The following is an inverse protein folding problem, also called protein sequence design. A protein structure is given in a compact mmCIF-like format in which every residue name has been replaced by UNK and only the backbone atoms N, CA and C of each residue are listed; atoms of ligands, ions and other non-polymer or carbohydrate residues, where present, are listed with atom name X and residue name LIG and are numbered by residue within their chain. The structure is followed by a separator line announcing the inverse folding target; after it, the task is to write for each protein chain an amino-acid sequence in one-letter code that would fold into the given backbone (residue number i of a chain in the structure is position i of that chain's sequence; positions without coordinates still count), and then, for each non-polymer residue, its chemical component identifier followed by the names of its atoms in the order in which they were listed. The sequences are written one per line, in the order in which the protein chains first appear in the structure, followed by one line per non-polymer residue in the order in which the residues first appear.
data_IF_968783437870
#
_entry.id   IF_968783437870
#
_cell.length_a   1.000
_cell.length_b   1.000
_cell.length_c   1.000
_cell.angle_alpha   90.00
_cell.angle_beta   90.00
_cell.angle_gamma   90.00
#
_symmetry.space_group_name_H-M   'P 1'
#
loop_
_entity.id
_entity.type
_entity.pdbx_description
1 polymer ?
#
# COMPACT_ATOMS: atom_id res chain seq x y z
N UNK A 1 52.41 -9.90 -2.00
CA UNK A 1 51.25 -9.17 -1.57
C UNK A 1 50.23 -9.03 -2.93
N UNK A 2 49.54 -10.23 -2.92
CA UNK A 2 48.32 -9.97 -4.34
C UNK A 2 47.12 -9.17 -3.53
N UNK A 3 46.98 -7.99 -3.91
CA UNK A 3 45.79 -6.52 -3.82
C UNK A 3 44.80 -7.49 -4.12
N UNK A 4 43.78 -8.17 -3.34
CA UNK A 4 42.70 -8.15 -3.31
C UNK A 4 41.69 -6.61 -4.00
N UNK A 5 41.60 -7.06 -4.94
CA UNK A 5 40.87 -6.13 -5.80
C UNK A 5 39.23 -6.05 -5.17
N UNK A 6 38.72 -4.91 -4.22
CA UNK A 6 37.09 -5.50 -3.59
C UNK A 6 36.69 -4.84 -5.04
N UNK A 7 36.06 -5.97 -5.60
CA UNK A 7 34.90 -5.55 -6.57
C UNK A 7 33.82 -4.66 -5.67
N UNK A 8 33.91 -3.46 -5.84
CA UNK A 8 32.63 -2.68 -5.85
C UNK A 8 31.65 -2.64 -6.75
N UNK A 9 30.71 -3.52 -6.44
CA UNK A 9 29.64 -3.75 -7.37
C UNK A 9 28.68 -2.39 -7.29
N UNK A 10 28.28 -1.95 -8.52
CA UNK A 10 27.60 -1.04 -9.08
C UNK A 10 25.97 -0.78 -7.84
N UNK A 11 25.83 0.33 -7.08
CA UNK A 11 24.20 -0.24 -6.52
C UNK A 11 23.70 -0.62 -7.48
N UNK A 12 22.20 -1.54 -7.26
CA UNK A 12 21.23 -1.32 -7.81
C UNK A 12 20.09 -0.21 -8.36
N UNK A 13 19.81 0.20 -9.08
CA UNK A 13 19.44 1.51 -9.34
C UNK A 13 17.61 1.16 -8.77
N UNK A 14 17.28 1.75 -8.77
CA UNK A 14 15.58 1.44 -8.08
C UNK A 14 14.90 2.65 -8.50
N UNK A 15 14.00 2.92 -9.20
CA UNK A 15 13.19 4.30 -9.63
C UNK A 15 11.54 3.70 -8.69
N UNK A 16 11.41 4.39 -7.68
CA UNK A 16 10.00 4.59 -7.12
C UNK A 16 9.29 5.49 -7.24
N UNK A 17 7.79 5.30 -8.09
CA UNK A 17 6.64 5.99 -8.41
C UNK A 17 5.92 6.24 -6.88
N UNK A 18 5.04 7.39 -6.71
CA UNK A 18 4.50 7.79 -5.60
C UNK A 18 5.25 7.51 -4.50
N UNK A 19 6.78 8.58 -4.34
CA UNK A 19 7.20 8.52 -3.13
C UNK A 19 6.66 9.26 -2.07
N UNK A 20 5.38 10.18 -2.23
CA UNK A 20 4.87 10.54 -0.93
C UNK A 20 3.44 9.88 -0.40
N UNK A 21 3.34 8.91 -1.13
CA UNK A 21 2.28 7.87 -0.43
C UNK A 21 3.09 6.95 0.63
N UNK A 22 2.09 6.23 1.23
CA UNK A 22 2.26 5.28 2.58
C UNK A 22 3.37 4.78 2.34
N UNK A 23 3.42 3.73 1.39
CA UNK A 23 4.36 2.72 0.91
C UNK A 23 5.87 3.23 0.46
N UNK A 24 5.53 4.07 -0.31
CA UNK A 24 6.40 4.82 -0.81
C UNK A 24 7.59 5.50 -0.04
N UNK A 25 7.08 6.71 0.76
CA UNK A 25 7.62 6.74 1.59
C UNK A 25 8.21 5.58 2.99
N UNK A 26 7.93 4.64 3.25
CA UNK A 26 7.98 3.33 3.86
C UNK A 26 9.58 2.87 3.21
N UNK A 27 9.55 2.41 1.90
CA UNK A 27 10.52 1.99 0.94
C UNK A 27 11.39 3.47 0.87
N UNK A 28 11.66 4.81 0.79
CA UNK A 28 12.57 6.10 1.14
C UNK A 28 13.30 6.09 2.51
N UNK A 29 12.64 5.66 3.02
CA UNK A 29 13.24 5.54 4.52
C UNK A 29 13.92 3.87 4.91
N UNK A 30 13.40 3.07 4.32
CA UNK A 30 14.31 1.74 4.02
C UNK A 30 15.33 1.52 3.31
N UNK A 31 15.37 2.69 2.47
CA UNK A 31 16.28 2.20 1.40
C UNK A 31 17.87 3.25 1.45
N UNK A 32 17.51 4.17 2.58
CA UNK A 32 18.31 5.78 2.59
C UNK A 32 19.63 5.26 3.04
N UNK A 33 19.59 3.92 3.99
CA UNK A 33 21.66 4.16 4.52
C UNK A 33 21.61 2.51 3.82
N UNK A 34 21.20 2.29 2.58
CA UNK A 34 21.29 0.95 2.26
C UNK A 34 22.21 0.81 1.05
N UNK A 35 23.67 1.05 1.20
CA UNK A 35 24.87 1.14 0.04
C UNK A 35 24.39 -0.02 -1.22
N UNK A 36 24.00 -0.88 -1.34
CA UNK A 36 23.72 -2.03 -2.44
C UNK A 36 22.44 -1.28 -3.03
N UNK A 37 21.76 -0.16 -2.45
CA UNK A 37 21.00 0.55 -3.55
C UNK A 37 20.58 2.29 -3.71
N UNK A 38 20.66 2.10 -4.92
CA UNK A 38 20.59 3.81 -5.53
C UNK A 38 19.41 4.18 -5.99
N UNK A 39 18.40 4.97 -5.44
CA UNK A 39 16.96 5.09 -5.30
C UNK A 39 16.53 6.75 -5.77
N UNK A 40 15.96 6.93 -6.84
CA UNK A 40 15.70 8.00 -7.81
C UNK A 40 13.92 7.46 -6.86
N UNK A 41 13.41 8.13 -5.69
CA UNK A 41 11.82 8.29 -5.51
C UNK A 41 11.52 9.62 -6.10
N UNK A 42 10.20 9.83 -6.50
CA UNK A 42 9.82 10.44 -7.45
C UNK A 42 8.58 10.28 -6.72
N UNK A 43 7.39 11.67 -6.72
CA UNK A 43 5.96 11.82 -6.91
C UNK A 43 5.49 12.01 -7.96
N UNK A 44 4.15 12.54 -7.82
CA UNK A 44 3.28 12.94 -8.83
C UNK A 44 3.51 13.76 -9.60
N UNK A 45 4.04 14.87 -8.76
CA UNK A 45 5.14 16.40 -9.64
C UNK A 45 5.92 16.29 -10.30
N UNK A 46 6.70 15.00 -10.19
CA UNK A 46 8.04 14.43 -10.10
C UNK A 46 7.97 13.73 -11.89
N UNK A 47 6.86 13.07 -11.49
CA UNK A 47 6.32 11.85 -12.54
C UNK A 47 4.90 11.06 -12.77
N UNK A 48 4.47 11.76 -13.10
CA UNK A 48 2.69 11.28 -13.54
C UNK A 48 2.79 10.43 -14.31
N UNK A 49 3.05 8.79 -13.80
CA UNK A 49 2.54 7.76 -14.25
C UNK A 49 1.79 7.85 -15.41
N UNK A 50 0.29 8.20 -15.94
CA UNK A 50 -0.29 8.78 -16.29
C UNK A 50 0.02 9.55 -18.03
N UNK A 51 1.12 10.25 -18.11
CA UNK A 51 1.75 11.03 -18.81
C UNK A 51 2.92 9.98 -20.22
N UNK A 52 2.87 9.66 -20.76
CA UNK A 52 3.54 8.89 -21.56
C UNK A 52 4.89 9.39 -21.42
N UNK A 53 4.97 10.66 -22.40
CA UNK A 53 6.36 11.48 -22.68
C UNK A 53 6.97 11.82 -21.01
N UNK A 54 6.38 12.08 -20.07
CA UNK A 54 6.66 12.33 -19.08
C UNK A 54 7.86 10.70 -18.57
N UNK A 55 6.73 10.10 -18.70
CA UNK A 55 7.32 8.32 -18.08
C UNK A 55 8.53 7.99 -18.68
N UNK A 56 8.01 8.16 -20.45
CA UNK A 56 9.51 7.68 -21.34
C UNK A 56 10.96 8.31 -20.78
N UNK A 57 10.76 10.54 -20.76
CA UNK A 57 11.58 11.07 -20.42
C UNK A 57 12.47 10.92 -19.27
N UNK A 58 11.58 10.20 -17.94
CA UNK A 58 12.03 10.09 -16.73
C UNK A 58 13.33 8.80 -17.00
N UNK A 59 12.57 7.58 -17.41
CA UNK A 59 12.96 6.22 -17.67
C UNK A 59 14.05 6.18 -18.21
N UNK A 60 14.73 6.84 -19.06
CA UNK A 60 15.61 7.19 -20.37
C UNK A 60 16.48 7.84 -19.69
N UNK A 61 16.15 8.63 -18.81
CA UNK A 61 17.30 9.57 -17.79
C UNK A 61 17.83 8.76 -16.93
N UNK A 62 17.57 8.14 -16.00
CA UNK A 62 17.58 7.43 -14.78
C UNK A 62 17.96 6.47 -15.08
N UNK A 63 17.38 5.61 -16.45
CA UNK A 63 18.03 4.34 -16.63
C UNK A 63 17.85 2.99 -15.61
N UNK A 64 16.75 2.74 -14.97
CA UNK A 64 16.85 2.39 -13.33
C UNK A 64 17.28 0.84 -13.75
N UNK A 65 17.47 0.29 -13.17
CA UNK A 65 17.59 -1.80 -13.00
C UNK A 65 16.04 -2.26 -12.64
N UNK A 66 15.28 -1.70 -11.68
CA UNK A 66 14.11 -1.66 -11.15
C UNK A 66 12.71 -0.71 -11.15
N UNK A 67 11.67 -0.75 -11.63
CA UNK A 67 11.05 0.64 -10.94
C UNK A 67 9.89 -0.57 -10.32
N UNK A 68 9.58 0.38 -9.39
CA UNK A 68 8.72 -0.01 -8.38
C UNK A 68 7.90 1.11 -8.34
N UNK A 69 6.48 1.21 -8.53
CA UNK A 69 5.20 1.41 -8.61
C UNK A 69 4.42 1.34 -7.40
N UNK A 70 4.75 2.33 -6.91
CA UNK A 70 3.77 3.26 -5.67
C UNK A 70 2.26 3.86 -5.76
N UNK A 71 2.39 4.63 -6.84
CA UNK A 71 1.58 5.52 -7.55
C UNK A 71 0.21 4.69 -7.92
N UNK A 72 -1.16 5.53 -7.48
CA UNK A 72 -2.37 4.87 -7.62
C UNK A 72 -3.22 5.96 -6.90
N UNK A 73 -4.61 5.87 -7.23
CA UNK A 73 -5.82 6.30 -6.76
C UNK A 73 -6.36 5.28 -5.53
N UNK A 74 -6.15 5.88 -4.42
CA UNK A 74 -6.35 4.52 -3.41
C UNK A 74 -7.78 5.06 -2.40
N UNK A 75 -8.40 6.21 -2.99
CA UNK A 75 -9.68 6.85 -2.47
C UNK A 75 -10.99 5.93 -2.81
N UNK A 76 -11.62 4.81 -1.91
CA UNK A 76 -12.89 3.84 -2.69
C UNK A 76 -14.25 4.56 -2.91
N UNK A 77 -13.99 5.25 -1.97
CA UNK A 77 -15.93 6.16 -2.19
C UNK A 77 -15.43 7.08 -3.43
N UNK A 78 -14.17 8.23 -3.26
CA UNK A 78 -14.11 8.53 -4.48
C UNK A 78 -13.57 8.52 -5.86
N UNK A 79 -13.68 6.92 -5.67
CA UNK A 79 -13.22 6.11 -7.03
C UNK A 79 -14.67 5.95 -7.54
N UNK A 80 -16.30 5.76 -7.08
CA UNK A 80 -17.29 5.53 -7.10
C UNK A 80 -18.04 7.05 -7.55
N UNK A 81 -17.47 7.69 -7.59
CA UNK A 81 -17.91 9.15 -7.73
C UNK A 81 -17.37 9.82 -8.99
N UNK A 82 -16.31 9.53 -9.02
CA UNK A 82 -15.46 9.85 -10.24
C UNK A 82 -14.43 8.97 -10.50
N UNK A 83 -14.94 7.74 -11.48
CA UNK A 83 -14.28 6.34 -12.04
C UNK A 83 -13.31 6.77 -12.95
N UNK A 84 -13.52 7.73 -14.09
CA UNK A 84 -11.94 8.33 -14.63
C UNK A 84 -10.85 8.66 -13.76
N UNK A 85 -11.02 9.02 -12.63
CA UNK A 85 -9.65 9.16 -11.83
C UNK A 85 -8.67 7.89 -11.66
N UNK A 86 -9.83 6.81 -11.40
CA UNK A 86 -9.35 5.67 -10.92
C UNK A 86 -8.70 4.98 -11.67
N UNK A 87 -9.39 4.58 -12.87
CA UNK A 87 -8.91 4.05 -14.50
C UNK A 87 -7.83 4.80 -14.75
N UNK A 88 -7.72 6.07 -14.79
CA UNK A 88 -6.45 6.90 -15.49
C UNK A 88 -5.36 6.62 -14.39
N UNK A 89 -5.12 6.17 -13.05
CA UNK A 89 -4.61 6.51 -12.03
C UNK A 89 -3.65 4.88 -11.53
N UNK A 90 -4.88 4.00 -11.68
CA UNK A 90 -4.77 2.32 -11.82
C UNK A 90 -4.43 1.63 -13.03
N UNK A 91 -5.50 1.52 -13.64
CA UNK A 91 -5.35 1.17 -15.22
C UNK A 91 -4.76 1.89 -16.10
N UNK A 92 -4.62 3.14 -16.53
CA UNK A 92 -4.20 3.44 -17.87
C UNK A 92 -2.44 3.79 -17.40
N UNK A 93 -2.13 4.34 -15.96
CA UNK A 93 -1.19 4.46 -15.47
C UNK A 93 0.15 3.25 -15.54
N UNK A 94 -0.29 2.30 -15.05
CA UNK A 94 0.18 1.03 -14.69
C UNK A 94 0.07 0.11 -16.15
N UNK A 95 -0.25 0.32 -16.44
CA UNK A 95 -0.69 -0.13 -18.74
C UNK A 95 0.54 0.53 -19.25
N UNK A 96 0.65 2.08 -19.16
CA UNK A 96 1.95 2.83 -19.59
C UNK A 96 3.42 2.13 -18.93
N UNK A 97 3.27 2.54 -17.73
CA UNK A 97 5.07 2.21 -17.31
C UNK A 97 5.48 0.15 -17.60
N UNK A 98 3.90 -0.47 -17.85
CA UNK A 98 4.22 -1.97 -18.18
C UNK A 98 4.84 -1.92 -20.06
N UNK A 99 3.95 -1.27 -20.35
CA UNK A 99 5.07 -0.77 -21.91
C UNK A 99 6.30 -0.39 -22.06
N UNK A 100 6.51 1.05 -21.44
CA UNK A 100 7.64 1.33 -21.66
C UNK A 100 9.11 0.19 -21.01
N UNK A 101 8.52 -0.15 -19.80
CA UNK A 101 9.35 -0.60 -19.01
C UNK A 101 9.65 -2.03 -20.08
N UNK A 102 8.82 -2.44 -20.63
CA UNK A 102 8.98 -3.65 -21.82
C UNK A 102 9.69 -3.39 -22.98
N UNK A 103 9.91 -2.23 -23.33
CA UNK A 103 10.35 -1.98 -24.32
C UNK A 103 12.21 -1.73 -23.66
N UNK A 104 12.29 -1.22 -23.12
CA UNK A 104 13.79 -0.75 -22.13
C UNK A 104 13.70 -2.16 -21.50
N UNK A 105 13.21 -3.10 -21.65
CA UNK A 105 13.46 -4.77 -20.87
C UNK A 105 13.57 -4.47 -19.13
N UNK A 106 12.93 -3.39 -18.54
CA UNK A 106 13.05 -3.12 -17.21
C UNK A 106 11.88 -3.88 -16.19
N UNK A 107 12.11 -4.54 -14.96
CA UNK A 107 11.53 -5.35 -14.35
C UNK A 107 10.74 -4.59 -13.09
N UNK A 108 9.23 -4.45 -13.12
CA UNK A 108 8.23 -3.83 -12.66
C UNK A 108 7.66 -4.40 -10.97
N UNK A 109 7.84 -3.87 -10.58
CA UNK A 109 7.00 -4.71 -9.24
C UNK A 109 6.15 -2.95 -9.16
N UNK A 110 4.58 -4.21 -9.07
CA UNK A 110 4.03 -2.86 -9.06
C UNK A 110 2.53 -3.63 -7.59
N UNK A 111 2.15 -2.49 -6.84
CA UNK A 111 1.31 -2.83 -5.48
C UNK A 111 -0.42 -2.69 -5.80
N UNK A 112 -0.76 -3.34 -5.87
CA UNK A 112 -2.13 -3.69 -6.06
C UNK A 112 -2.56 -4.01 -4.85
N UNK A 113 -4.62 -4.65 -4.48
CA UNK A 113 -5.00 -4.34 -3.52
C UNK A 113 -6.10 -5.83 -3.82
N UNK A 114 -6.22 -6.09 -1.96
CA UNK A 114 -7.35 -7.29 -2.01
C UNK A 114 -8.87 -6.72 -2.38
N UNK A 115 -9.34 -5.64 -2.95
CA UNK A 115 -10.41 -5.27 -3.42
C UNK A 115 -10.46 -5.62 -5.07
N UNK A 116 -9.41 -6.48 -5.49
CA UNK A 116 -10.09 -7.09 -6.45
C UNK A 116 -11.05 -8.07 -6.25
N UNK A 117 -11.29 -8.70 -5.25
CA UNK A 117 -12.25 -9.82 -4.39
C UNK A 117 -13.80 -9.09 -4.06
N UNK A 118 -14.26 -10.07 -4.03
CA UNK A 118 -15.91 -9.95 -4.07
C UNK A 118 -16.27 -10.32 -2.40
N UNK A 119 -14.84 -11.01 -1.80
CA UNK A 119 -15.13 -11.03 -0.37
C UNK A 119 -16.11 -12.36 0.23
N UNK A 120 -16.37 -13.59 -0.86
CA UNK A 120 -17.39 -13.95 -0.17
C UNK A 120 -16.61 -15.28 0.28
N UNK A 121 -14.86 -15.46 0.08
CA UNK A 121 -14.45 -16.23 0.74
C UNK A 121 -13.48 -16.11 2.10
N UNK A 122 -14.55 -16.48 3.18
CA UNK A 122 -14.01 -16.04 4.73
C UNK A 122 -12.63 -16.97 5.20
N UNK A 123 -12.53 -17.85 4.22
CA UNK A 123 -11.13 -18.24 4.31
C UNK A 123 -10.27 -17.62 3.89
N UNK A 124 -10.22 -16.50 2.96
CA UNK A 124 -9.06 -15.81 2.39
C UNK A 124 -8.74 -16.39 0.93
N UNK A 125 -8.42 -15.65 0.27
CA UNK A 125 -7.92 -15.52 -0.83
C UNK A 125 -6.72 -15.76 -1.47
N UNK A 126 -6.40 -16.53 -2.17
CA UNK A 126 -5.03 -17.36 -3.14
C UNK A 126 -4.73 -16.67 -4.47
N UNK A 127 -3.71 -16.53 -4.83
CA UNK A 127 -3.23 -15.77 -6.11
C UNK A 127 -4.27 -16.56 -7.04
N UNK A 128 -4.46 -17.83 -6.99
CA UNK A 128 -5.37 -18.52 -8.55
C UNK A 128 -6.68 -18.11 -8.19
N UNK A 129 -7.26 -17.87 -7.06
CA UNK A 129 -8.58 -17.43 -6.92
C UNK A 129 -9.14 -16.52 -8.12
N UNK A 130 -10.47 -16.08 -8.79
CA UNK A 130 -10.37 -15.15 -9.85
C UNK A 130 -11.12 -14.23 -9.10
N UNK A 131 -10.55 -13.12 -9.76
CA UNK A 131 -10.59 -11.62 -9.59
C UNK A 131 -12.52 -11.22 -9.30
N UNK A 132 -12.90 -10.71 -8.83
CA UNK A 132 -14.37 -10.09 -9.20
C UNK A 132 -14.56 -8.86 -8.22
N UNK A 133 -14.34 -8.17 -8.64
CA UNK A 133 -14.37 -6.66 -7.92
C UNK A 133 -15.78 -6.01 -7.91
N UNK A 134 -15.92 -5.53 -6.63
CA UNK A 134 -17.05 -5.19 -6.44
C UNK A 134 -17.62 -3.70 -6.50
N UNK A 135 -16.30 -2.55 -6.98
CA UNK A 135 -16.43 -1.63 -7.30
C UNK A 135 -15.31 -0.96 -8.17
N UNK A 136 -15.34 0.24 -8.47
CA UNK A 136 -14.63 0.60 -9.57
C UNK A 136 -13.06 0.89 -8.75
N UNK A 137 -12.95 0.73 -7.36
CA UNK A 137 -11.59 1.15 -7.12
C UNK A 137 -10.73 -0.21 -7.65
N UNK A 138 -11.87 -1.26 -7.08
CA UNK A 138 -10.88 -2.69 -7.19
C UNK A 138 -10.82 -3.41 -8.92
N UNK A 139 -12.09 -2.58 -9.53
CA UNK A 139 -11.77 -2.99 -11.09
C UNK A 139 -10.76 -2.73 -11.68
N UNK A 140 -10.52 -0.91 -11.25
CA UNK A 140 -9.62 -0.07 -11.79
C UNK A 140 -8.26 -0.94 -11.25
N UNK A 141 -7.90 -1.80 -10.21
CA UNK A 141 -6.96 -1.90 -9.95
C UNK A 141 -6.78 -3.41 -10.52
N UNK A 142 -7.70 -4.16 -10.46
CA UNK A 142 -7.67 -5.56 -11.63
C UNK A 142 -7.17 -5.27 -12.79
N UNK A 143 -7.96 -4.27 -13.97
CA UNK A 143 -7.63 -3.61 -14.79
C UNK A 143 -6.18 -3.37 -15.19
N UNK A 144 -5.13 -2.65 -13.93
CA UNK A 144 -4.14 -2.51 -14.05
C UNK A 144 -3.26 -4.23 -14.09
N UNK A 145 -3.24 -4.51 -13.00
CA UNK A 145 -2.72 -6.12 -13.33
C UNK A 145 -2.86 -6.60 -14.88
N UNK A 146 -4.22 -6.67 -15.14
CA UNK A 146 -4.22 -7.28 -16.33
C UNK A 146 -3.49 -6.60 -17.48
N UNK A 147 -3.20 -5.61 -17.71
CA UNK A 147 -2.08 -4.25 -18.64
C UNK A 147 -0.80 -4.96 -18.51
N UNK A 148 -0.36 -5.49 -17.04
CA UNK A 148 1.08 -5.25 -16.68
C UNK A 148 1.55 -7.04 -17.38
N UNK A 149 0.26 -7.95 -17.04
CA UNK A 149 0.47 -9.34 -17.09
C UNK A 149 0.52 -9.76 -18.17
N UNK A 150 -0.02 -9.06 -19.27
CA UNK A 150 0.02 -8.90 -20.32
C UNK A 150 1.17 -8.52 -21.54
N UNK A 151 1.76 -7.26 -20.95
CA UNK A 151 2.63 -6.51 -21.74
C UNK A 151 4.24 -6.70 -20.60
N UNK A 152 4.57 -7.61 -19.77
CA UNK A 152 5.98 -7.38 -19.21
C UNK A 152 5.59 -8.95 -18.32
N UNK A 153 6.39 -9.78 -18.65
CA UNK A 153 6.49 -10.75 -18.32
C UNK A 153 7.39 -10.51 -16.44
N UNK A 154 8.25 -9.81 -16.90
CA UNK A 154 9.31 -9.73 -15.71
C UNK A 154 8.58 -8.57 -14.96
N UNK A 155 7.52 -9.16 -14.55
CA UNK A 155 6.69 -8.15 -12.80
C UNK A 155 6.52 -8.64 -12.02
N UNK A 156 6.74 -8.21 -10.76
CA UNK A 156 5.74 -8.52 -9.72
C UNK A 156 4.88 -7.82 -9.39
N UNK A 157 3.13 -8.39 -8.64
CA UNK A 157 2.13 -7.74 -8.89
C UNK A 157 1.98 -8.27 -7.43
N UNK A 158 2.05 -7.33 -5.89
CA UNK A 158 1.58 -7.20 -4.68
C UNK A 158 0.37 -6.88 -4.50
N UNK A 159 -0.49 -8.02 -4.46
CA UNK A 159 -1.78 -7.44 -3.56
C UNK A 159 -1.58 -7.17 -1.48
N UNK A 160 -2.35 -6.36 -1.29
CA UNK A 160 -1.85 -5.72 -0.09
C UNK A 160 -3.48 -5.68 0.62
N UNK A 161 -3.35 -5.60 1.73
CA UNK A 161 -4.86 -5.50 2.34
C UNK A 161 -4.41 -4.41 3.63
N UNK A 162 -5.84 -3.46 3.98
CA UNK A 162 -6.29 -2.83 5.00
C UNK A 162 -4.30 -2.32 5.47
N UNK A 163 -3.86 -1.36 4.69
CA UNK A 163 -2.89 -0.83 5.02
C UNK A 163 -3.31 0.41 5.91
N UNK A 164 -2.05 0.62 7.06
CA UNK A 164 -2.07 1.75 7.76
C UNK A 164 -0.41 2.14 7.96
N UNK A 165 -0.43 3.57 8.58
CA UNK A 165 1.20 3.71 8.79
C UNK A 165 1.11 5.06 9.53
N UNK A 166 2.14 5.44 10.04
CA UNK A 166 2.05 7.00 10.61
C UNK A 166 1.68 7.96 9.90
N UNK A 167 1.79 8.34 8.50
CA UNK A 167 1.06 9.20 7.87
C UNK A 167 -0.06 8.75 6.45
N UNK A 168 -0.29 9.85 5.84
CA UNK A 168 -1.35 10.00 4.85
C UNK A 168 -2.73 9.49 5.27
N UNK A 169 -3.36 9.74 4.66
CA UNK A 169 -5.10 9.29 5.37
C UNK A 169 -5.52 7.82 5.15
N UNK A 170 -5.23 7.35 6.57
CA UNK A 170 -5.61 6.05 6.75
C UNK A 170 -6.24 5.78 8.32
N UNK A 171 -6.67 3.81 8.25
CA UNK A 171 -7.63 3.99 9.14
C UNK A 171 -7.24 4.10 10.67
N UNK A 172 -6.15 4.03 11.03
CA UNK A 172 -5.38 3.92 12.25
C UNK A 172 -5.50 6.25 12.39
N UNK A 173 -5.46 6.59 12.05
CA UNK A 173 -4.97 7.86 12.27
C UNK A 173 -6.27 8.72 12.85
N UNK A 174 -8.03 8.12 11.11
CA UNK A 174 -8.87 8.90 11.34
C UNK A 174 -9.71 8.09 12.62
N UNK A 175 -9.33 7.05 13.40
CA UNK A 175 -9.79 6.38 14.74
C UNK A 175 -9.07 7.34 15.58
N UNK A 176 -8.03 7.61 15.56
CA UNK A 176 -7.44 8.34 16.52
C UNK A 176 -7.98 9.68 16.70
N UNK A 177 -8.31 10.28 15.71
CA UNK A 177 -8.46 11.66 15.67
C UNK A 177 -10.11 11.48 15.84
N UNK A 178 -10.93 10.53 15.57
CA UNK A 178 -12.18 10.33 16.35
C UNK A 178 -11.96 10.27 17.64
N UNK A 179 -11.51 9.56 18.21
CA UNK A 179 -11.21 8.88 19.35
C UNK A 179 -11.30 10.03 20.30
N UNK A 180 -10.62 11.01 20.28
CA UNK A 180 -9.75 12.71 20.37
C UNK A 180 -11.21 13.70 21.13
N UNK A 181 -12.21 13.20 19.72
CA UNK A 181 -13.29 14.57 19.26
C UNK A 181 -14.50 13.46 19.79
N UNK A 182 -14.95 12.48 19.68
CA UNK A 182 -15.96 11.96 19.74
C UNK A 182 -16.20 10.90 21.50
N UNK A 183 -17.32 10.63 22.09
CA UNK A 183 -17.43 10.27 23.32
C UNK A 183 -17.91 8.46 23.23
N UNK A 184 -18.30 8.76 22.23
CA UNK A 184 -19.27 7.69 21.15
C UNK A 184 -18.45 7.09 19.95
N UNK A 185 -18.38 6.17 19.88
CA UNK A 185 -17.28 5.61 18.37
C UNK A 185 -18.15 4.20 17.69
N UNK A 186 -18.75 3.95 16.43
CA UNK A 186 -18.79 2.87 16.08
C UNK A 186 -18.18 1.94 15.03
N UNK A 187 -18.29 0.53 14.91
CA UNK A 187 -17.31 0.05 14.14
C UNK A 187 -17.87 -1.08 13.53
N UNK A 188 -17.49 -1.35 12.16
CA UNK A 188 -18.54 -2.60 11.86
C UNK A 188 -17.41 -3.92 12.24
N UNK A 189 -18.31 -4.94 12.70
CA UNK A 189 -17.67 -6.70 13.13
C UNK A 189 -18.04 -7.63 12.15
N UNK A 190 -18.67 -6.71 10.99
CA UNK A 190 -18.96 -8.31 10.14
C UNK A 190 -18.12 -8.02 8.52
N UNK A 191 -17.11 -7.02 8.36
CA UNK A 191 -16.26 -6.70 7.55
C UNK A 191 -14.91 -7.75 8.24
N UNK A 192 -14.07 -8.60 7.70
CA UNK A 192 -13.17 -8.95 7.77
C UNK A 192 -11.88 -8.67 6.78
N UNK A 193 -10.34 -9.16 7.88
CA UNK A 193 -9.10 -8.20 7.11
C UNK A 193 -7.91 -8.55 7.95
N UNK A 194 -7.13 -8.27 7.08
CA UNK A 194 -5.86 -8.30 8.42
C UNK A 194 -5.26 -6.83 8.14
N UNK A 195 -5.27 -5.97 8.51
CA UNK A 195 -4.30 -4.79 9.25
C UNK A 195 -2.40 -5.02 8.43
N UNK A 196 -2.23 -4.04 7.89
CA UNK A 196 -0.96 -4.35 7.00
C UNK A 196 -0.38 -2.68 7.38
N UNK A 197 1.06 -2.85 8.17
CA UNK A 197 1.86 -1.87 8.57
C UNK A 197 2.29 -1.66 6.99
N UNK A 198 2.60 -0.33 6.31
CA UNK A 198 2.94 0.51 5.29
C UNK A 198 4.74 -0.21 4.90
N UNK A 199 5.21 -0.14 6.51
CA UNK A 199 6.55 -0.17 6.84
C UNK A 199 6.93 -1.44 6.03
N UNK A 200 5.92 -2.52 6.95
CA UNK A 200 6.26 -3.89 6.47
C UNK A 200 5.96 -4.16 4.96
N UNK A 201 5.17 -3.92 4.52
CA UNK A 201 5.05 -4.00 3.00
C UNK A 201 6.38 -3.75 2.60
N UNK A 202 6.65 -1.96 2.65
CA UNK A 202 8.01 -1.50 2.16
C UNK A 202 9.35 -2.58 2.74
N UNK A 203 9.26 -3.52 3.83
CA UNK A 203 10.40 -4.72 3.97
C UNK A 203 10.22 -5.39 3.18
N UNK A 204 9.04 -6.17 2.44
CA UNK A 204 8.45 -7.10 1.96
C UNK A 204 9.17 -6.82 0.59
N UNK A 205 8.92 -5.31 -0.27
CA UNK A 205 9.26 -5.32 -1.40
C UNK A 205 10.90 -5.53 -1.80
N UNK A 206 11.28 -4.75 -0.55
CA UNK A 206 13.30 -4.69 -0.38
C UNK A 206 13.45 -6.70 -0.25
N UNK A 207 12.68 -7.04 0.32
CA UNK A 207 13.14 -8.51 0.65
C UNK A 207 13.25 -9.37 -0.52
N UNK A 208 11.76 -9.09 -1.35
CA UNK A 208 11.94 -9.40 -2.75
C UNK A 208 12.98 -8.69 -3.57
N UNK A 209 13.36 -7.65 -3.99
CA UNK A 209 14.13 -6.67 -4.40
C UNK A 209 15.68 -7.12 -4.63
N UNK A 210 15.77 -7.77 -3.26
CA UNK A 210 17.08 -8.48 -2.86
C UNK A 210 17.69 -9.81 -3.81
N UNK A 211 16.20 -10.71 -3.48
CA UNK A 211 16.72 -11.86 -4.40
C UNK A 211 16.34 -11.70 -5.60
N UNK A 212 15.45 -10.85 -6.46
CA UNK A 212 15.64 -10.89 -7.67
C UNK A 212 16.91 -10.17 -8.64
N UNK A 213 17.68 -9.26 -7.61
CA UNK A 213 18.81 -8.95 -7.86
C UNK A 213 20.32 -9.87 -7.77
N UNK A 214 19.93 -10.65 -7.10
CA UNK A 214 20.57 -12.00 -6.68
C UNK A 214 20.05 -12.71 -7.79
N UNK A 215 19.43 -13.07 -8.51
CA UNK A 215 18.98 -14.10 -9.88
C UNK A 215 17.72 -14.94 -8.95
N UNK A 216 17.00 -14.43 -8.48
CA UNK A 216 15.20 -15.23 -8.28
C UNK A 216 14.53 -14.86 -9.48
N UNK A 217 14.11 -16.07 -10.16
CA UNK A 217 12.98 -15.90 -11.33
C UNK A 217 12.13 -16.08 -11.23
N UNK A 218 11.54 -15.33 -9.76
CA UNK A 218 9.94 -15.97 -9.38
C UNK A 218 9.13 -14.39 -9.30
N UNK A 219 8.79 -14.15 -11.20
CA UNK A 219 7.87 -13.49 -11.49
C UNK A 219 6.53 -13.72 -11.28
N UNK A 220 5.37 -12.31 -11.35
CA UNK A 220 3.72 -12.71 -11.26
C UNK A 220 3.45 -12.31 -10.09
N UNK A 221 2.08 -12.78 -9.77
CA UNK A 221 1.28 -12.03 -8.28
C UNK A 221 1.75 -12.77 -7.57
N UNK A 222 1.49 -12.40 -6.27
CA UNK A 222 1.32 -12.73 -4.47
C UNK A 222 0.85 -12.05 -3.78
N UNK A 223 0.70 -12.22 -2.96
CA UNK A 223 -0.24 -11.99 -1.49
C UNK A 223 0.72 -11.18 -0.45
N UNK A 224 0.67 -10.03 0.56
CA UNK A 224 1.01 -10.16 1.14
C UNK A 224 0.30 -9.23 2.25
N UNK A 225 -0.55 -9.78 3.82
CA UNK A 225 -1.01 -8.86 4.62
C UNK A 225 -0.28 -9.22 5.80
N UNK A 226 -0.88 -8.35 7.13
CA UNK A 226 -0.23 -8.95 8.38
C UNK A 226 -1.16 -9.95 8.75
N UNK A 227 0.15 -10.94 9.96
CA UNK A 227 -0.94 -12.19 10.25
C UNK A 227 -2.01 -11.33 11.53
N UNK A 228 -2.89 -12.25 11.48
CA UNK A 228 -4.02 -12.63 12.33
C UNK A 228 -5.21 -11.91 11.65
N UNK A 229 -6.41 -12.77 11.25
CA UNK A 229 -7.65 -11.97 10.96
C UNK A 229 -7.90 -11.05 12.00
N UNK A 230 -8.81 -10.20 11.55
CA UNK A 230 -9.31 -9.19 12.64
C UNK A 230 -11.11 -8.87 11.65
N UNK A 231 -11.57 -7.82 12.53
CA UNK A 231 -12.59 -6.82 12.15
C UNK A 231 -12.42 -5.31 12.51
N UNK A 232 -12.87 -4.68 11.81
CA UNK A 232 -13.09 -3.14 11.87
C UNK A 232 -13.12 -2.66 13.26
N UNK A 233 -14.00 -3.01 13.94
CA UNK A 233 -14.20 -3.15 15.57
C UNK A 233 -13.09 -3.59 16.07
N UNK A 234 -12.39 -5.24 15.32
CA UNK A 234 -11.24 -5.32 16.96
C UNK A 234 -10.43 -4.54 15.95
N UNK A 235 -9.96 -4.22 15.00
CA UNK A 235 -8.95 -3.04 14.81
C UNK A 235 -9.04 -2.05 15.16
N UNK A 236 -10.27 -1.10 15.67
CA UNK A 236 -10.29 -0.29 16.45
C UNK A 236 -10.62 -0.35 17.86
N UNK A 237 -10.43 -1.03 18.39
CA UNK A 237 -10.14 -1.51 19.99
C UNK A 237 -9.02 -1.69 20.18
N UNK A 238 -7.96 -2.27 19.20
CA UNK A 238 -6.77 -2.11 18.85
C UNK A 238 -6.02 -0.98 19.13
N UNK A 239 -6.41 -0.23 18.24
CA UNK A 239 -6.01 1.26 18.19
C UNK A 239 -6.06 1.80 19.55
N UNK A 240 -7.08 2.30 20.17
CA UNK A 240 -7.60 2.09 21.14
C UNK A 240 -7.01 1.87 22.35
N UNK A 241 -6.97 0.72 22.77
CA UNK A 241 -5.71 -0.10 23.52
C UNK A 241 -4.25 0.56 23.23
N UNK A 242 -3.81 1.18 22.46
CA UNK A 242 -1.92 0.99 22.73
C UNK A 242 -2.09 2.93 22.19
N UNK A 243 -3.62 3.42 21.90
CA UNK A 243 -3.36 4.66 22.29
C UNK A 243 -3.39 5.75 23.87
N UNK A 244 -4.11 5.19 24.46
CA UNK A 244 -4.55 5.07 26.43
C UNK A 244 -3.53 4.83 27.10
N UNK A 245 -2.56 4.46 26.21
CA UNK A 245 -1.14 4.20 27.35
C UNK A 245 -0.47 5.92 26.89
N UNK A 246 -0.91 6.17 26.27
CA UNK A 246 0.24 7.53 25.73
C UNK A 246 -0.80 8.86 26.11
N UNK A 247 -2.17 9.05 26.10
CA UNK A 247 -3.18 10.01 26.75
C UNK A 247 -4.34 9.36 26.88
N UNK A 248 -5.18 10.18 27.58
CA UNK A 248 -6.40 10.12 27.56
C UNK A 248 -7.53 10.48 26.54
N UNK A 249 -8.32 9.36 26.09
CA UNK A 249 -9.25 9.82 25.18
C UNK A 249 -10.68 10.38 25.12
N UNK A 250 -11.33 10.81 24.43
CA UNK A 250 -12.31 11.53 24.64
C UNK A 250 -13.37 10.22 25.10
N UNK A 251 -13.36 9.35 23.81
CA UNK A 251 -14.39 7.94 23.44
C UNK A 251 -14.30 7.23 24.65
N UNK A 252 -15.36 7.46 25.07
CA UNK A 252 -15.58 6.06 26.34
C UNK A 252 -16.33 5.05 25.89
N UNK A 253 -16.69 5.10 24.76
CA UNK A 253 -17.81 3.46 24.50
C UNK A 253 -17.16 3.65 22.93
N UNK A 254 -16.81 2.05 22.49
CA UNK A 254 -17.05 1.68 20.95
C UNK A 254 -17.75 0.68 20.91
N UNK A 255 -18.50 0.76 19.99
CA UNK A 255 -19.80 -0.29 19.90
C UNK A 255 -19.78 -0.77 18.40
N UNK A 256 -19.92 -2.01 18.33
CA UNK A 256 -20.08 -2.95 17.69
C UNK A 256 -21.00 -2.78 16.59
N UNK A 257 -21.24 -2.87 14.90
CA UNK A 257 -22.61 -2.45 14.46
C UNK A 257 -22.22 -3.45 13.31
N UNK A 258 -23.58 -4.11 12.56
CA UNK A 258 -22.93 -4.11 11.09
C UNK A 258 -22.88 -3.08 9.94
N UNK A 259 -22.00 -3.41 9.09
CA UNK A 259 -22.00 -2.05 7.94
C UNK A 259 -23.15 -1.63 7.69
N UNK A 260 -23.98 -1.97 7.41
CA UNK A 260 -25.45 -2.04 7.43
C UNK A 260 -25.97 -0.26 8.13
N UNK A 261 -25.66 -0.85 9.43
CA UNK A 261 -26.00 0.44 10.26
C UNK A 261 -24.64 1.78 10.10
N UNK A 262 -23.87 1.13 9.43
CA UNK A 262 -22.93 2.81 9.21
C UNK A 262 -23.74 3.44 8.31
N UNK A 263 -23.28 4.91 7.97
CA UNK A 263 -23.57 5.72 7.49
C UNK A 263 -23.18 5.51 5.61
N UNK A 264 -23.94 5.62 4.76
CA UNK A 264 -24.14 5.14 3.33
C UNK A 264 -22.47 5.10 2.48
N UNK A 265 -21.71 4.36 2.57
CA UNK A 265 -20.82 4.50 1.52
C UNK A 265 -21.27 4.06 0.07
N UNK A 266 -20.57 5.32 -0.64
CA UNK A 266 -20.52 5.02 -2.19
C UNK A 266 -20.41 3.89 -2.56
N UNK A 267 -19.19 3.31 -2.55
CA UNK A 267 -18.73 2.04 -2.78
C UNK A 267 -19.34 0.85 -1.82
N UNK A 268 -19.23 -0.34 -2.29
CA UNK A 268 -19.21 -1.66 -1.55
C UNK A 268 -18.05 -2.08 -1.73
N UNK A 269 -18.16 -2.67 -0.60
CA UNK A 269 -16.68 -3.03 0.31
C UNK A 269 -17.15 -4.50 0.17
N UNK A 270 -16.04 -5.55 0.13
CA UNK A 270 -16.13 -6.78 0.41
C UNK A 270 -16.24 -7.08 2.04
N UNK A 271 -17.45 -8.21 2.22
CA UNK A 271 -17.22 -8.71 3.23
C UNK A 271 -15.80 -9.34 4.01
N UNK A 272 -15.17 -9.98 2.99
CA UNK A 272 -13.98 -10.45 3.49
C UNK A 272 -12.67 -10.07 2.46
N UNK A 273 -12.01 -9.38 3.10
CA UNK A 273 -10.96 -8.84 2.08
C UNK A 273 -9.25 -9.87 3.09
N UNK A 274 -9.30 -10.95 3.38
CA UNK A 274 -8.13 -11.94 3.86
C UNK A 274 -7.43 -12.64 2.52
N UNK A 275 -6.10 -12.33 2.45
CA UNK A 275 -5.22 -12.70 1.66
C UNK A 275 -4.60 -13.91 2.21
N UNK A 276 -4.22 -15.08 1.27
CA UNK A 276 -3.70 -16.00 1.68
C UNK A 276 -1.67 -15.61 1.35
N UNK A 277 -0.78 -15.71 2.06
CA UNK A 277 0.65 -15.28 1.74
C UNK A 277 1.24 -16.39 1.11
N UNK A 278 0.76 -17.77 1.32
CA UNK A 278 1.52 -18.92 1.38
C UNK A 278 2.32 -19.32 0.19
N UNK A 279 2.03 -18.34 -1.04
CA UNK A 279 2.73 -18.17 -2.03
C UNK A 279 4.11 -17.53 -1.73
N UNK A 280 3.75 -16.31 -1.19
CA UNK A 280 4.93 -15.32 -1.09
C UNK A 280 5.96 -16.32 -0.25
N UNK A 281 5.58 -16.62 1.45
CA UNK A 281 6.07 -17.64 1.91
C UNK A 281 7.06 -18.64 1.26
N UNK A 282 6.24 -19.43 0.84
CA UNK A 282 6.82 -21.00 -0.02
C UNK A 282 8.01 -20.33 -1.25
N UNK A 283 8.14 -19.11 -1.80
CA UNK A 283 8.69 -18.65 -3.02
C UNK A 283 10.30 -17.65 -2.58
N UNK A 284 9.86 -17.12 -1.46
CA UNK A 284 10.86 -15.93 -0.83
C UNK A 284 11.15 -16.35 0.55
N UNK A 285 10.35 -16.94 0.82
CA UNK A 285 10.86 -17.24 2.22
C UNK A 285 9.97 -16.12 3.22
N UNK A 286 9.32 -15.16 2.87
CA UNK A 286 9.12 -14.32 3.82
C UNK A 286 7.53 -14.31 4.68
N UNK A 287 7.65 -14.38 5.86
CA UNK A 287 6.35 -14.95 6.72
C UNK A 287 5.62 -13.45 6.91
N UNK A 288 4.09 -13.68 7.24
CA UNK A 288 3.84 -12.44 7.60
C UNK A 288 4.06 -12.33 8.76
N UNK A 289 4.10 -10.86 9.50
CA UNK A 289 4.41 -10.22 10.53
C UNK A 289 2.77 -10.10 11.25
N UNK A 290 2.78 -9.91 12.88
CA UNK A 290 1.68 -9.83 14.00
C UNK A 290 1.46 -8.52 13.78
N UNK A 291 0.31 -7.64 13.49
CA UNK A 291 0.07 -6.29 12.87
C UNK A 291 -0.15 -6.14 14.19
N UNK A 292 -0.21 -6.14 15.21
CA UNK A 292 -0.33 -6.20 16.65
C UNK A 292 0.25 -5.45 17.28
N UNK A 293 1.86 -5.64 17.18
CA UNK A 293 3.63 -5.41 17.31
C UNK A 293 3.12 -4.58 16.33
N UNK A 294 3.06 -3.63 15.07
CA UNK A 294 3.43 -3.09 14.37
C UNK A 294 2.22 -1.70 14.71
N UNK A 295 1.34 -1.83 14.71
CA UNK A 295 0.22 -1.16 15.28
C UNK A 295 1.32 -0.69 16.74
N UNK A 296 1.54 -1.42 17.97
CA UNK A 296 1.98 -0.48 19.08
C UNK A 296 3.28 -0.06 18.80
N UNK A 297 4.40 -0.58 17.78
CA UNK A 297 5.42 0.56 17.92
C UNK A 297 5.01 1.79 16.99
N UNK A 298 4.40 1.63 16.10
CA UNK A 298 3.65 2.89 15.03
C UNK A 298 3.00 3.80 16.19
N UNK A 299 2.04 3.44 16.88
CA UNK A 299 1.43 4.62 18.09
C UNK A 299 2.47 5.24 18.69
N UNK A 300 3.26 4.38 19.68
CA UNK A 300 4.17 4.68 20.29
C UNK A 300 5.12 6.12 19.60
N UNK A 301 5.48 5.97 18.09
CA UNK A 301 6.31 6.43 17.53
C UNK A 301 5.64 7.78 17.36
N UNK A 302 4.07 7.94 17.08
CA UNK A 302 3.50 8.66 16.76
C UNK A 302 3.29 9.97 17.66
N UNK A 303 3.16 9.41 18.53
CA UNK A 303 3.05 9.93 20.21
C UNK A 303 4.50 10.52 20.33
N UNK A 304 5.55 9.85 20.72
CA UNK A 304 6.99 10.43 21.17
C UNK A 304 7.58 11.44 20.12
N UNK A 305 7.03 11.13 19.10
CA UNK A 305 7.49 12.22 17.78
C UNK A 305 6.77 13.75 17.77
N UNK A 306 5.66 13.87 18.49
CA UNK A 306 4.72 14.68 18.28
C UNK A 306 3.89 14.34 17.08
N UNK A 307 4.08 14.16 16.10
CA UNK A 307 3.19 13.94 14.85
C UNK A 307 2.14 13.81 14.69
N UNK A 308 1.35 13.25 15.39
CA UNK A 308 -0.30 13.32 15.72
C UNK A 308 -0.81 15.13 15.54
N UNK A 309 0.09 15.65 16.71
CA UNK A 309 -0.42 17.41 16.22
C UNK A 309 -0.38 17.53 15.43
N UNK A 310 0.86 17.67 14.32
CA UNK A 310 1.12 17.92 12.77
C UNK A 310 0.34 17.71 11.86
N UNK A 311 -0.39 16.49 11.76
CA UNK A 311 -1.33 15.88 11.25
C UNK A 311 -2.85 16.27 10.97
N UNK A 312 -2.77 16.63 12.41
CA UNK A 312 -4.47 17.56 13.35
C UNK A 312 -3.97 19.07 12.08
N UNK A 313 -3.46 19.74 12.35
CA UNK A 313 -2.81 21.39 11.71
C UNK A 313 -2.93 20.87 10.29
N UNK A 314 -2.85 19.99 9.49
CA UNK A 314 -2.90 20.05 8.12
C UNK A 314 -4.35 19.75 7.76
N UNK A 315 -4.99 18.96 8.77
CA UNK A 315 -6.24 18.15 8.42
C UNK A 315 -7.41 19.72 8.12
N UNK A 316 -7.24 20.66 9.08
CA UNK A 316 -8.38 21.63 9.69
C UNK A 316 -8.37 22.68 8.45
N UNK A 317 -7.49 22.58 7.50
CA UNK A 317 -7.55 23.75 6.32
C UNK A 317 -7.77 23.04 5.01
N UNK A 318 -8.11 21.56 4.47
CA UNK A 318 -8.21 21.28 3.00
C UNK A 318 -9.50 20.72 2.89
N UNK A 319 -10.73 21.87 3.08
CA UNK A 319 -11.87 21.18 2.65
C UNK A 319 -11.93 20.45 1.12
N UNK A 320 -13.00 19.83 0.82
CA UNK A 320 -12.87 18.96 -0.19
C UNK A 320 -12.26 19.10 -1.52
N UNK A 321 -12.22 20.20 -1.71
CA UNK A 321 -11.57 20.94 -2.93
C UNK A 321 -10.10 20.87 -3.05
N UNK A 322 -9.20 20.87 -2.34
CA UNK A 322 -7.88 20.57 -2.94
C UNK A 322 -7.07 19.73 -2.42
N UNK A 323 -7.74 18.39 -2.38
CA UNK A 323 -7.50 17.06 -1.93
C UNK A 323 -7.20 16.88 -3.35
N UNK A 324 -7.67 16.72 -4.94
CA UNK A 324 -7.89 16.94 -5.99
C UNK A 324 -6.49 17.17 -6.37
N UNK A 325 -5.42 17.76 -6.03
CA UNK A 325 -4.22 17.58 -6.21
C UNK A 325 -3.07 17.09 -5.80
N UNK A 326 -3.50 16.38 -5.05
CA UNK A 326 -2.47 15.23 -4.09
C UNK A 326 -3.00 14.05 -4.27
N UNK A 327 -3.63 13.54 -4.80
CA UNK A 327 -3.81 12.21 -5.15
C UNK A 327 -3.09 11.27 -6.14
#
# INVERSE_FOLDING_TARGET
LQSVSQFYMEPTRILITGAEGQIGQALVRLTRNDAHFSVTALSRRQMDITRREKVSEVLAAELPDYVVNCAGFNRVDPAERNPQWAYEANQHGPALLAEICGDMSIPLLHLSSDYVFDGHYASGYTEADEAAPLGIYGDSKWQGEEHIRQRLPRHIILRVSWLFSESGSNFLLKTLQQARSEVRMVAADDRRGCPTSADDVGRVLMAILQQLVNGAEAWGTYHYCGAEITTRYGFSEAILAAARQYEQLKVSELVPVTSKDLPDEAAERPASSVLKCSKLLNTFGIRQRPWRSELQRLVRELYESGRLEQAQSRGVGAGDADQVAEA
#
